data_IF_437593037535
#
_entry.id   IF_437593037535
#
_cell.length_a   1.000
_cell.length_b   1.000
_cell.length_c   1.000
_cell.angle_alpha   90.00
_cell.angle_beta   90.00
_cell.angle_gamma   90.00
#
_symmetry.space_group_name_H-M   'P 1'
#
loop_
_entity.id
_entity.type
_entity.pdbx_description
1 polymer ?
#
# COMPACT_ATOMS: atom_id res chain seq x y z
N UNK A 1 -15.41 23.10 6.98
CA UNK A 1 -17.13 22.65 6.59
C UNK A 1 -16.76 21.78 7.38
N UNK A 2 -18.26 20.81 7.56
CA UNK A 2 -18.37 19.73 8.51
C UNK A 2 -18.29 18.20 7.51
N UNK A 3 -18.12 17.56 7.84
CA UNK A 3 -17.80 16.33 6.95
C UNK A 3 -19.33 15.92 7.44
N UNK A 4 -20.46 15.42 5.81
CA UNK A 4 -21.66 15.25 5.89
C UNK A 4 -21.47 13.71 6.76
N UNK A 5 -23.07 13.16 7.37
CA UNK A 5 -23.19 12.03 8.24
C UNK A 5 -22.98 11.12 6.81
N UNK A 6 -22.44 9.64 6.98
CA UNK A 6 -22.30 8.89 6.21
C UNK A 6 -23.94 8.24 6.04
N UNK A 7 -24.34 8.25 4.26
CA UNK A 7 -25.69 7.73 3.90
C UNK A 7 -25.71 6.26 4.40
N UNK A 8 -26.81 5.80 4.15
CA UNK A 8 -26.77 4.33 4.22
C UNK A 8 -26.47 3.19 3.10
N UNK A 9 -25.45 3.07 3.40
CA UNK A 9 -23.76 2.14 2.45
C UNK A 9 -25.02 1.18 1.54
N UNK A 10 -26.02 0.51 2.15
CA UNK A 10 -26.83 -0.29 1.05
C UNK A 10 -27.44 0.34 0.34
N UNK A 11 -27.31 1.62 -0.09
CA UNK A 11 -27.76 2.53 -1.01
C UNK A 11 -26.90 2.00 -2.73
N UNK A 12 -27.29 2.57 -3.56
CA UNK A 12 -26.16 2.53 -4.48
C UNK A 12 -26.52 3.83 -5.11
N UNK A 13 -25.33 4.46 -5.15
CA UNK A 13 -24.84 5.81 -5.51
C UNK A 13 -24.32 6.03 -6.92
N UNK A 14 -24.08 5.54 -7.44
CA UNK A 14 -23.28 5.15 -8.89
C UNK A 14 -24.54 5.42 -9.95
N UNK A 15 -24.07 6.34 -10.82
CA UNK A 15 -25.04 6.60 -11.93
C UNK A 15 -24.78 5.54 -12.99
N UNK A 16 -26.29 4.94 -13.59
CA UNK A 16 -26.26 4.06 -14.38
C UNK A 16 -25.26 3.65 -15.37
N UNK A 17 -24.88 4.50 -15.86
CA UNK A 17 -23.40 4.65 -17.07
C UNK A 17 -22.07 4.26 -16.59
N UNK A 18 -21.79 4.50 -14.72
CA UNK A 18 -20.47 4.12 -14.63
C UNK A 18 -20.76 2.50 -14.46
N UNK A 19 -19.11 2.34 -14.66
CA UNK A 19 -18.37 0.89 -14.85
C UNK A 19 -16.88 1.06 -14.64
N UNK A 20 -16.08 0.17 -14.29
CA UNK A 20 -15.11 -0.39 -14.14
C UNK A 20 -14.65 -1.44 -14.98
N UNK A 21 -14.15 -1.95 -15.95
CA UNK A 21 -13.53 -2.90 -16.44
C UNK A 21 -12.78 -3.23 -16.51
N UNK A 22 -11.78 -4.40 -15.81
CA UNK A 22 -10.25 -4.34 -15.69
C UNK A 22 -9.95 -6.34 -16.00
N UNK A 23 -9.05 -6.29 -17.02
CA UNK A 23 -8.44 -7.38 -16.98
C UNK A 23 -7.22 -7.45 -16.90
N UNK A 24 -6.37 -8.78 -16.58
CA UNK A 24 -4.98 -8.85 -15.95
C UNK A 24 -4.85 -10.59 -16.50
N UNK A 25 -3.34 -10.52 -17.14
CA UNK A 25 -2.95 -11.38 -17.51
C UNK A 25 -1.54 -11.52 -17.10
N UNK A 26 -0.90 -12.68 -15.84
CA UNK A 26 0.17 -12.31 -15.30
C UNK A 26 0.95 -14.07 -15.08
N UNK A 27 2.35 -14.46 -15.45
CA UNK A 27 2.83 -15.44 -15.12
C UNK A 27 4.18 -14.69 -14.19
N UNK A 28 4.90 -15.75 -13.66
CA UNK A 28 6.04 -15.97 -13.01
C UNK A 28 6.40 -17.00 -12.67
N UNK A 29 7.66 -17.09 -13.34
CA UNK A 29 8.62 -18.51 -12.94
C UNK A 29 9.77 -18.04 -11.97
N UNK A 30 10.34 -18.99 -11.15
CA UNK A 30 11.93 -19.26 -10.69
C UNK A 30 12.21 -20.31 -10.47
N UNK A 31 13.22 -20.38 -10.60
CA UNK A 31 14.55 -21.59 -10.32
C UNK A 31 15.52 -21.16 -9.69
N UNK A 32 16.06 -21.94 -8.68
CA UNK A 32 16.93 -22.69 -8.12
C UNK A 32 17.66 -23.63 -8.31
N UNK A 33 19.38 -23.49 -8.02
CA UNK A 33 19.84 -24.51 -8.39
C UNK A 33 21.10 -24.76 -7.87
N UNK A 34 21.45 -26.04 -6.90
CA UNK A 34 22.43 -25.99 -5.91
C UNK A 34 24.11 -26.01 -7.05
N UNK A 35 24.79 -25.18 -6.92
CA UNK A 35 25.81 -25.61 -7.93
C UNK A 35 27.09 -26.07 -7.02
N UNK A 36 26.69 -25.74 -6.16
CA UNK A 36 27.77 -27.13 -5.25
C UNK A 36 27.27 -27.02 -3.94
N UNK A 37 27.16 -27.55 -2.90
CA UNK A 37 26.87 -27.89 -1.08
C UNK A 37 27.09 -26.29 -0.72
N UNK A 38 27.54 -25.60 -0.61
CA UNK A 38 27.16 -24.61 -0.02
C UNK A 38 26.89 -23.10 -1.14
N UNK A 39 26.53 -23.19 -2.79
CA UNK A 39 26.85 -22.20 -3.35
C UNK A 39 25.25 -22.56 -4.27
N UNK A 40 24.00 -21.62 -3.87
CA UNK A 40 22.71 -21.65 -4.62
C UNK A 40 22.87 -20.16 -5.45
N UNK A 41 22.34 -20.71 -6.75
CA UNK A 41 21.96 -20.15 -7.68
C UNK A 41 20.70 -19.97 -7.83
N UNK A 42 20.04 -18.66 -8.55
CA UNK A 42 18.84 -18.46 -8.36
C UNK A 42 18.33 -17.72 -9.95
N UNK A 43 17.32 -17.90 -10.74
CA UNK A 43 17.02 -16.81 -11.59
C UNK A 43 15.52 -16.95 -11.12
N UNK A 44 14.73 -15.81 -11.36
CA UNK A 44 13.09 -15.53 -11.82
C UNK A 44 12.86 -14.60 -12.65
N UNK A 45 11.66 -14.47 -12.88
CA UNK A 45 10.70 -13.70 -14.04
C UNK A 45 9.56 -13.61 -14.04
N UNK A 46 8.81 -12.39 -14.25
CA UNK A 46 7.33 -12.60 -14.80
C UNK A 46 7.33 -11.26 -15.62
N UNK A 47 5.68 -11.59 -15.94
CA UNK A 47 5.37 -10.44 -16.36
C UNK A 47 3.95 -10.43 -16.20
N UNK A 48 2.95 -8.99 -16.35
CA UNK A 48 1.72 -8.56 -16.01
C UNK A 48 1.76 -7.91 -17.32
N UNK A 49 0.26 -8.36 -17.90
CA UNK A 49 -0.35 -6.77 -19.07
C UNK A 49 -1.50 -6.64 -18.02
N UNK A 50 -2.13 -5.22 -18.12
CA UNK A 50 -3.12 -5.13 -17.66
C UNK A 50 -3.90 -4.36 -18.51
N UNK A 51 -5.44 -4.45 -18.70
CA UNK A 51 -6.55 -3.16 -19.47
C UNK A 51 -7.63 -2.82 -18.55
N UNK A 52 -7.20 -1.74 -18.48
CA UNK A 52 -8.69 -1.06 -17.71
C UNK A 52 -9.56 0.08 -18.40
N UNK A 53 -10.82 0.22 -18.73
CA UNK A 53 -11.83 0.78 -19.30
C UNK A 53 -13.05 1.50 -17.71
N UNK A 54 -12.49 2.73 -17.76
CA UNK A 54 -13.93 3.62 -16.65
C UNK A 54 -14.38 4.26 -17.28
N UNK A 55 -16.10 4.14 -16.77
CA UNK A 55 -16.61 5.02 -17.16
C UNK A 55 -16.99 5.79 -15.41
N UNK A 56 -16.62 7.07 -14.71
CA UNK A 56 -17.07 7.16 -13.13
C UNK A 56 -17.54 8.45 -12.87
N UNK A 57 -18.30 8.69 -12.23
CA UNK A 57 -19.21 9.85 -11.74
C UNK A 57 -19.24 9.72 -10.17
N UNK A 58 -18.07 10.40 -9.99
CA UNK A 58 -18.04 10.50 -8.03
C UNK A 58 -19.13 11.96 -7.80
N UNK A 59 -19.92 11.69 -7.02
CA UNK A 59 -20.49 12.87 -6.47
C UNK A 59 -19.87 13.97 -5.59
N UNK A 60 -20.19 14.82 -5.78
CA UNK A 60 -19.16 16.12 -5.03
C UNK A 60 -20.34 17.01 -3.97
N UNK A 61 -20.13 16.82 -2.77
CA UNK A 61 -21.44 17.05 -2.12
C UNK A 61 -20.88 18.31 -1.44
N UNK A 62 -21.96 19.51 -1.82
CA UNK A 62 -21.92 20.88 -0.96
C UNK A 62 -22.63 21.03 0.76
N UNK A 63 -22.13 22.07 1.42
CA UNK A 63 -22.46 22.12 2.39
C UNK A 63 -24.27 22.13 2.53
N UNK A 64 -25.34 22.44 1.93
CA UNK A 64 -26.09 22.36 1.93
C UNK A 64 -27.06 20.58 1.74
N UNK A 65 -25.85 19.84 1.30
CA UNK A 65 -26.41 18.63 0.79
C UNK A 65 -26.75 18.39 -0.68
N UNK A 66 -26.46 19.35 -0.92
CA UNK A 66 -26.91 18.70 -2.79
C UNK A 66 -25.94 18.57 -3.18
N UNK A 67 -25.98 17.70 -4.26
CA UNK A 67 -24.41 16.58 -5.12
C UNK A 67 -24.83 16.59 -6.46
N UNK A 68 -23.43 17.26 -6.72
CA UNK A 68 -23.19 17.04 -8.39
C UNK A 68 -22.22 16.28 -8.75
N UNK A 69 -21.58 16.27 -10.15
CA UNK A 69 -21.20 15.31 -10.64
C UNK A 69 -20.68 15.65 -11.86
N UNK A 70 -19.21 14.95 -12.48
CA UNK A 70 -19.01 15.40 -13.73
C UNK A 70 -18.55 13.47 -13.86
N UNK A 71 -18.84 13.83 -15.42
CA UNK A 71 -17.90 12.06 -16.18
C UNK A 71 -17.02 12.30 -16.73
N UNK A 72 -16.27 11.05 -16.09
CA UNK A 72 -14.92 10.89 -16.39
C UNK A 72 -14.89 9.31 -17.52
N UNK A 73 -13.92 9.63 -18.23
CA UNK A 73 -13.90 8.20 -18.68
C UNK A 73 -12.47 8.09 -18.75
N UNK A 74 -11.72 7.03 -18.80
CA UNK A 74 -10.30 6.63 -19.22
C UNK A 74 -10.21 5.33 -19.77
N UNK A 75 -9.35 4.46 -20.81
CA UNK A 75 -8.62 3.90 -21.33
C UNK A 75 -6.91 3.47 -20.82
N UNK A 76 -7.02 2.35 -20.04
CA UNK A 76 -4.90 2.27 -19.84
C UNK A 76 -5.00 1.11 -19.99
N UNK A 77 -3.50 1.04 -20.58
CA UNK A 77 -3.24 -0.22 -20.91
C UNK A 77 -1.86 -0.43 -20.17
N UNK A 78 -1.60 -1.46 -19.31
CA UNK A 78 0.13 -1.64 -18.46
C UNK A 78 0.59 -3.26 -18.68
N UNK A 79 2.17 -2.79 -19.24
CA UNK A 79 3.13 -3.98 -18.91
C UNK A 79 3.91 -3.75 -18.20
N UNK A 80 4.18 -4.77 -17.40
CA UNK A 80 5.21 -4.71 -16.72
C UNK A 80 5.80 -5.89 -16.85
N UNK A 81 7.53 -5.75 -16.31
CA UNK A 81 8.59 -7.38 -16.90
C UNK A 81 9.37 -7.02 -16.02
N UNK A 82 9.59 -8.27 -15.03
CA UNK A 82 10.80 -8.08 -13.92
C UNK A 82 11.84 -9.26 -14.55
N UNK A 83 12.51 -9.09 -13.73
CA UNK A 83 14.11 -10.24 -13.70
C UNK A 83 14.65 -10.09 -12.61
N UNK A 84 15.24 -11.05 -12.18
CA UNK A 84 15.61 -11.10 -10.73
C UNK A 84 16.58 -12.39 -10.63
N UNK A 85 17.87 -11.92 -10.50
CA UNK A 85 18.71 -13.09 -10.85
C UNK A 85 19.89 -13.17 -9.09
N UNK A 86 20.27 -14.00 -8.86
CA UNK A 86 21.44 -14.07 -7.72
C UNK A 86 22.33 -15.16 -7.16
N UNK A 87 22.92 -15.01 -6.44
CA UNK A 87 23.90 -16.45 -5.74
C UNK A 87 23.59 -15.99 -4.24
N UNK A 88 23.68 -17.07 -3.54
CA UNK A 88 23.51 -17.18 -2.23
C UNK A 88 25.24 -17.81 -1.77
N UNK A 89 25.81 -18.07 -0.89
CA UNK A 89 27.37 -18.67 -0.90
C UNK A 89 27.44 -18.75 0.57
N UNK A 90 27.34 -19.78 1.57
CA UNK A 90 27.30 -20.15 2.35
C UNK A 90 28.83 -21.08 2.79
N UNK A 91 29.41 -20.52 3.94
CA UNK A 91 30.93 -21.00 4.45
C UNK A 91 31.27 -20.29 5.69
N UNK A 92 32.33 -20.64 6.30
CA UNK A 92 32.84 -20.39 7.20
C UNK A 92 34.48 -19.46 7.57
N UNK A 93 34.63 -18.73 8.56
CA UNK A 93 36.11 -18.13 8.78
C UNK A 93 35.59 -18.25 10.06
N UNK A 94 36.78 -19.36 10.66
CA UNK A 94 37.12 -19.88 11.86
C UNK A 94 35.69 -20.59 12.42
N UNK A 95 35.10 -19.34 13.38
CA UNK A 95 34.16 -19.92 14.58
C UNK A 95 32.66 -19.35 13.67
N UNK A 96 32.87 -17.82 12.36
CA UNK A 96 32.02 -17.42 12.36
C UNK A 96 31.33 -18.20 10.97
N UNK A 97 29.91 -18.11 10.93
CA UNK A 97 29.37 -18.52 9.53
C UNK A 97 28.75 -17.42 8.92
N UNK A 98 28.78 -17.56 7.44
CA UNK A 98 28.86 -16.45 6.46
C UNK A 98 27.95 -16.47 5.58
N UNK A 99 26.78 -16.15 5.57
CA UNK A 99 25.87 -16.27 4.74
C UNK A 99 25.86 -15.20 3.11
N UNK A 100 25.97 -15.06 2.56
CA UNK A 100 26.59 -14.24 1.09
C UNK A 100 25.78 -14.15 0.34
N UNK A 101 24.77 -12.97 0.02
CA UNK A 101 24.35 -12.88 -1.10
C UNK A 101 24.40 -12.16 -1.87
N UNK A 102 24.44 -12.23 -3.14
CA UNK A 102 24.66 -11.08 -4.53
C UNK A 102 23.58 -11.25 -5.65
N UNK A 103 22.65 -9.93 -5.38
CA UNK A 103 21.43 -10.14 -6.71
C UNK A 103 21.30 -8.97 -7.37
N UNK A 104 20.68 -9.36 -8.82
CA UNK A 104 20.43 -8.54 -9.56
C UNK A 104 18.69 -8.33 -9.68
N UNK A 105 18.25 -7.14 -9.99
CA UNK A 105 16.94 -7.04 -10.25
C UNK A 105 16.84 -6.19 -11.53
N UNK A 106 15.84 -6.48 -12.69
CA UNK A 106 15.38 -5.29 -13.22
C UNK A 106 13.73 -5.45 -13.34
N UNK A 107 13.22 -4.31 -13.40
CA UNK A 107 11.88 -4.05 -13.68
C UNK A 107 11.67 -2.95 -14.77
N UNK A 108 10.81 -2.98 -15.21
CA UNK A 108 10.10 -2.79 -16.92
C UNK A 108 8.85 -2.05 -16.44
N UNK A 109 8.39 -1.14 -16.70
CA UNK A 109 6.88 -0.49 -16.88
C UNK A 109 6.34 0.39 -17.69
N UNK A 110 5.79 0.11 -18.64
CA UNK A 110 4.97 0.94 -19.47
C UNK A 110 3.46 0.85 -19.79
N UNK A 111 3.08 2.37 -19.01
CA UNK A 111 1.92 2.76 -19.03
C UNK A 111 1.56 3.59 -19.97
N UNK A 112 0.43 3.34 -20.89
CA UNK A 112 -0.55 4.03 -21.50
C UNK A 112 -1.94 4.09 -21.56
N UNK A 113 -2.20 5.49 -21.55
CA UNK A 113 -3.46 5.90 -20.97
C UNK A 113 -4.41 7.15 -21.57
N UNK A 114 -5.50 7.10 -21.97
CA UNK A 114 -5.78 8.25 -22.47
C UNK A 114 -7.59 8.63 -21.57
N UNK A 115 -7.24 9.67 -21.26
CA UNK A 115 -9.35 9.88 -20.81
C UNK A 115 -9.74 11.42 -21.41
N UNK A 116 -11.15 11.31 -20.95
CA UNK A 116 -12.20 12.87 -21.67
C UNK A 116 -12.90 13.19 -20.10
N UNK A 117 -13.25 14.34 -20.02
CA UNK A 117 -13.89 14.20 -19.36
C UNK A 117 -15.54 15.27 -19.73
N UNK A 118 -16.41 15.24 -19.05
CA UNK A 118 -17.51 16.13 -19.32
C UNK A 118 -17.69 17.24 -18.88
N UNK A 119 -17.84 18.38 -19.07
CA UNK A 119 -17.96 19.54 -18.42
C UNK A 119 -17.86 19.97 -17.00
N UNK A 120 -16.67 20.05 -16.61
CA UNK A 120 -16.19 20.28 -14.83
C UNK A 120 -17.17 21.20 -14.11
N UNK A 121 -18.22 21.91 -14.68
CA UNK A 121 -19.36 22.66 -13.96
C UNK A 121 -20.21 22.02 -13.27
N UNK A 122 -20.43 20.89 -14.00
CA UNK A 122 -21.26 19.31 -13.38
C UNK A 122 -22.37 19.27 -13.65
N UNK A 123 -23.33 18.19 -13.28
CA UNK A 123 -24.35 18.15 -13.37
C UNK A 123 -24.95 17.72 -12.03
N UNK A 124 -26.37 17.76 -11.68
CA UNK A 124 -26.75 17.72 -10.38
C UNK A 124 -27.09 16.08 -10.29
N UNK A 125 -26.65 15.52 -9.23
CA UNK A 125 -27.13 14.04 -9.02
C UNK A 125 -28.17 13.82 -7.57
N UNK A 126 -29.08 14.95 -7.38
CA UNK A 126 -29.89 14.83 -6.07
C UNK A 126 -28.91 15.08 -4.73
N UNK A 127 -29.33 14.53 -3.93
CA UNK A 127 -28.19 14.58 -2.91
C UNK A 127 -27.70 13.40 -2.28
N UNK A 128 -26.71 13.19 -1.27
CA UNK A 128 -26.29 11.83 -1.30
C UNK A 128 -27.07 10.80 -0.64
N UNK A 129 -28.43 11.68 0.46
CA UNK A 129 -28.90 10.41 0.77
C UNK A 129 -30.01 10.20 -0.23
N UNK A 130 -30.27 10.59 -1.54
CA UNK A 130 -31.40 10.63 -2.52
C UNK A 130 -30.34 10.48 -3.69
N UNK A 131 -29.83 9.84 -4.26
CA UNK A 131 -30.05 10.14 -5.46
C UNK A 131 -30.45 9.99 -6.61
N UNK A 132 -29.91 10.80 -7.62
CA UNK A 132 -31.06 11.67 -8.86
C UNK A 132 -29.97 10.39 -9.89
N UNK A 133 -30.59 9.47 -11.01
CA UNK A 133 -30.20 9.19 -12.12
C UNK A 133 -30.21 9.99 -13.03
N UNK A 134 -29.21 10.46 -14.73
CA UNK A 134 -28.70 11.10 -15.29
C UNK A 134 -28.70 10.41 -16.34
N UNK A 135 -28.85 10.95 -17.87
CA UNK A 135 -28.32 10.23 -18.83
C UNK A 135 -26.73 10.78 -19.03
N UNK A 136 -26.02 9.95 -19.28
CA UNK A 136 -24.68 10.17 -19.16
C UNK A 136 -24.67 11.62 -20.32
N UNK A 137 -23.83 12.40 -19.59
CA UNK A 137 -23.25 13.26 -20.75
C UNK A 137 -21.75 13.34 -21.38
N UNK A 138 -21.76 14.16 -22.70
CA UNK A 138 -20.77 13.99 -23.00
C UNK A 138 -19.42 14.64 -22.33
N UNK A 139 -18.18 13.42 -22.69
CA UNK A 139 -17.04 13.78 -22.32
C UNK A 139 -16.39 14.64 -23.53
N UNK A 140 -16.46 15.78 -23.49
CA UNK A 140 -16.16 16.39 -24.58
C UNK A 140 -15.23 18.09 -24.17
N UNK A 141 -15.44 18.27 -23.20
CA UNK A 141 -14.80 19.55 -22.39
C UNK A 141 -13.50 19.43 -22.68
N UNK A 142 -12.95 18.06 -21.98
CA UNK A 142 -11.45 17.90 -21.96
C UNK A 142 -11.00 16.82 -22.48
N UNK A 143 -10.45 16.76 -23.09
CA UNK A 143 -9.57 15.42 -23.90
C UNK A 143 -8.03 15.40 -23.68
N UNK A 144 -7.65 14.18 -23.57
CA UNK A 144 -6.07 13.60 -22.91
C UNK A 144 -6.17 12.36 -23.80
N UNK A 145 -5.66 12.30 -25.07
CA UNK A 145 -5.96 11.66 -26.07
C UNK A 145 -6.93 10.82 -27.05
N UNK A 146 -6.42 9.62 -27.60
CA UNK A 146 -7.58 8.84 -27.88
C UNK A 146 -8.07 7.46 -27.57
N UNK A 147 -9.32 7.07 -26.79
CA UNK A 147 -9.43 6.18 -25.92
C UNK A 147 -9.40 4.77 -26.77
N UNK A 148 -9.53 4.76 -27.84
CA UNK A 148 -9.37 3.73 -28.78
C UNK A 148 -8.05 3.31 -29.12
N UNK A 149 -7.08 4.36 -28.98
CA UNK A 149 -5.74 3.74 -29.30
C UNK A 149 -4.80 4.78 -28.18
N UNK A 150 -4.89 4.35 -26.83
CA UNK A 150 -4.14 5.51 -25.68
C UNK A 150 -2.84 5.19 -26.47
N UNK A 151 -1.80 5.99 -26.26
CA UNK A 151 -0.36 6.51 -26.06
C UNK A 151 0.26 6.30 -25.01
N UNK A 152 1.43 6.13 -24.79
CA UNK A 152 2.48 5.36 -23.79
C UNK A 152 2.68 6.84 -23.25
N UNK A 153 1.97 7.19 -21.74
CA UNK A 153 2.36 8.08 -21.08
C UNK A 153 3.24 7.97 -20.02
N UNK A 154 3.63 7.22 -19.51
CA UNK A 154 4.43 6.74 -18.74
C UNK A 154 5.50 5.64 -18.91
N UNK A 155 6.57 5.73 -18.70
CA UNK A 155 7.66 4.69 -18.68
C UNK A 155 8.71 4.92 -17.53
N UNK A 156 8.57 3.32 -16.41
CA UNK A 156 9.57 3.60 -15.56
C UNK A 156 10.51 2.09 -15.42
N UNK A 157 12.14 2.29 -15.72
CA UNK A 157 13.18 1.44 -15.71
C UNK A 157 13.52 1.81 -14.23
N UNK A 158 13.59 0.24 -13.56
CA UNK A 158 14.19 0.44 -12.31
C UNK A 158 15.27 -1.05 -12.48
N UNK A 159 16.21 -0.72 -12.04
CA UNK A 159 17.54 -1.68 -12.42
C UNK A 159 18.76 -1.52 -10.71
N UNK A 160 18.64 -2.68 -10.35
CA UNK A 160 19.29 -2.48 -8.94
C UNK A 160 20.41 -4.04 -9.03
N UNK A 161 21.77 -3.96 -7.82
CA UNK A 161 22.15 -4.75 -7.52
C UNK A 161 22.42 -4.75 -5.76
N UNK A 162 22.80 -5.91 -5.58
CA UNK A 162 22.80 -5.67 -3.91
C UNK A 162 23.80 -6.84 -3.53
N UNK A 163 24.30 -6.98 -2.70
CA UNK A 163 25.69 -7.60 -1.94
C UNK A 163 25.05 -7.64 -0.17
N UNK A 164 25.16 -8.53 0.34
CA UNK A 164 24.87 -8.54 2.06
C UNK A 164 25.28 -10.00 2.27
N UNK A 165 26.20 -9.66 3.33
CA UNK A 165 26.57 -10.76 4.06
C UNK A 165 25.68 -10.99 5.94
N UNK A 166 25.39 -12.27 6.16
CA UNK A 166 24.59 -12.66 7.30
C UNK A 166 26.04 -13.38 8.09
N UNK A 167 26.36 -12.61 9.15
CA UNK A 167 27.25 -13.43 9.89
C UNK A 167 26.47 -13.62 11.09
N UNK A 168 26.62 -15.12 11.40
CA UNK A 168 26.54 -16.32 12.16
C UNK A 168 27.42 -16.27 13.54
N UNK A 169 26.96 -15.84 14.92
CA UNK A 169 28.28 -16.18 16.03
C UNK A 169 27.62 -16.92 16.85
N UNK A 170 28.40 -17.24 17.63
CA UNK A 170 27.41 -18.14 19.21
C UNK A 170 26.80 -19.34 18.46
N UNK A 171 27.32 -20.36 16.94
CA UNK A 171 26.48 -21.45 16.83
C UNK A 171 24.85 -21.06 16.16
N UNK A 172 24.54 -19.36 15.91
CA UNK A 172 23.47 -18.96 15.09
C UNK A 172 22.81 -18.41 16.34
N UNK A 173 23.11 -18.20 17.47
CA UNK A 173 22.29 -17.29 18.77
C UNK A 173 22.60 -16.31 18.48
N UNK A 174 23.92 -15.19 17.41
CA UNK A 174 23.60 -14.22 17.26
C UNK A 174 23.46 -13.67 15.63
N UNK A 175 22.88 -13.51 15.08
CA UNK A 175 23.43 -12.75 13.62
C UNK A 175 23.17 -11.18 13.19
N UNK A 176 24.26 -11.03 12.55
CA UNK A 176 24.36 -9.67 12.25
C UNK A 176 24.64 -9.66 10.29
N UNK A 177 23.57 -9.00 9.79
CA UNK A 177 23.14 -8.62 8.18
C UNK A 177 24.24 -7.38 8.10
N UNK A 178 25.15 -7.15 6.82
CA UNK A 178 25.19 -5.44 6.37
C UNK A 178 25.34 -5.82 4.86
N UNK A 179 24.95 -5.07 4.24
CA UNK A 179 24.56 -5.06 2.74
C UNK A 179 24.21 -3.50 2.32
N UNK A 180 24.84 -3.27 1.30
CA UNK A 180 24.63 -2.36 0.31
C UNK A 180 23.87 -2.59 -1.00
N UNK A 181 23.05 -1.73 -1.48
CA UNK A 181 22.57 -1.92 -2.96
C UNK A 181 22.51 -0.79 -3.77
N UNK A 182 22.76 -0.71 -4.65
CA UNK A 182 23.19 0.17 -6.04
C UNK A 182 21.03 -0.03 -6.56
N UNK A 183 20.88 1.18 -6.71
CA UNK A 183 19.54 1.27 -7.15
C UNK A 183 19.48 2.10 -8.28
N UNK A 184 19.81 2.39 -9.47
CA UNK A 184 19.12 3.07 -10.35
C UNK A 184 17.37 3.24 -10.68
N UNK A 185 16.82 4.45 -10.54
CA UNK A 185 15.68 4.85 -11.19
C UNK A 185 15.48 5.27 -12.24
N UNK A 186 14.83 5.30 -13.28
CA UNK A 186 14.57 6.16 -14.47
C UNK A 186 13.15 5.91 -14.52
N UNK A 187 12.61 6.94 -14.99
CA UNK A 187 10.92 6.98 -15.44
C UNK A 187 10.85 8.35 -16.19
N UNK A 188 9.83 8.44 -16.98
CA UNK A 188 9.36 9.22 -18.44
C UNK A 188 8.21 9.48 -18.18
N UNK A 189 7.41 11.01 -18.53
CA UNK A 189 6.53 10.99 -19.06
C UNK A 189 5.98 11.76 -20.21
N UNK A 190 5.31 11.15 -20.45
CA UNK A 190 4.79 11.79 -22.08
C UNK A 190 3.45 12.24 -22.65
N UNK A 191 3.17 13.55 -23.34
CA UNK A 191 1.92 13.89 -23.49
C UNK A 191 0.77 12.45 -24.32
N UNK A 192 -0.42 12.64 -23.62
CA UNK A 192 -0.96 11.70 -24.24
C UNK A 192 -1.83 11.38 -24.97
N UNK A 193 -1.94 12.90 -25.73
CA UNK A 193 -1.99 13.51 -27.16
C UNK A 193 -1.12 13.65 -28.59
N UNK A 194 0.10 13.94 -28.03
CA UNK A 194 0.89 13.69 -28.92
C UNK A 194 1.90 12.86 -28.69
N UNK A 195 2.27 11.90 -27.40
CA UNK A 195 3.46 11.41 -27.43
C UNK A 195 4.53 11.81 -26.97
N UNK A 196 4.58 13.39 -27.08
CA UNK A 196 6.11 14.37 -27.11
C UNK A 196 6.16 13.64 -25.58
N UNK A 197 7.65 13.52 -25.21
CA UNK A 197 8.31 13.80 -24.02
C UNK A 197 8.02 14.83 -22.68
N UNK A 198 7.18 15.00 -21.65
CA UNK A 198 6.78 16.30 -21.11
C UNK A 198 8.34 15.81 -20.04
N UNK A 199 8.23 14.93 -19.02
CA UNK A 199 9.18 15.10 -18.06
C UNK A 199 10.19 13.81 -18.31
N UNK A 200 11.36 13.67 -17.36
CA UNK A 200 12.15 12.35 -17.11
C UNK A 200 12.62 12.68 -16.05
N UNK A 201 13.52 11.64 -15.46
CA UNK A 201 14.15 11.16 -14.50
C UNK A 201 14.85 10.20 -14.74
N UNK A 202 16.63 10.02 -14.44
CA UNK A 202 17.39 9.21 -14.67
C UNK A 202 18.78 9.68 -13.80
N UNK A 203 18.71 8.65 -12.40
CA UNK A 203 19.70 8.88 -11.02
C UNK A 203 19.58 7.36 -10.57
N UNK A 204 21.00 7.02 -9.56
CA UNK A 204 20.96 6.11 -9.31
C UNK A 204 21.73 6.17 -8.15
N UNK A 205 21.80 5.64 -6.86
CA UNK A 205 22.09 5.84 -5.72
C UNK A 205 22.54 4.18 -4.99
N UNK A 206 23.37 4.30 -4.30
CA UNK A 206 23.85 3.72 -3.40
C UNK A 206 23.06 3.50 -1.62
N UNK A 207 22.62 2.49 -1.04
CA UNK A 207 21.92 2.42 0.18
C UNK A 207 22.79 1.41 0.83
N UNK A 208 22.86 1.70 2.04
CA UNK A 208 22.85 0.71 3.21
C UNK A 208 22.06 -0.56 3.81
N UNK A 209 22.09 -1.62 4.21
CA UNK A 209 20.96 -1.91 5.26
C UNK A 209 21.92 -2.39 6.42
N UNK A 210 21.59 -2.82 7.52
CA UNK A 210 21.85 -3.54 8.60
C UNK A 210 20.58 -4.18 9.77
N UNK A 211 21.12 -5.34 9.74
CA UNK A 211 20.05 -6.05 10.77
C UNK A 211 20.76 -6.73 11.75
N UNK A 212 20.73 -7.03 13.29
CA UNK A 212 20.85 -7.75 13.96
C UNK A 212 19.75 -8.48 14.74
N UNK A 213 19.95 -9.81 14.71
CA UNK A 213 19.10 -10.72 15.68
C UNK A 213 19.59 -11.36 16.67
N UNK A 214 19.23 -11.33 17.74
CA UNK A 214 19.99 -11.97 19.11
C UNK A 214 18.53 -13.01 19.79
N UNK A 215 18.72 -13.96 19.82
CA UNK A 215 17.88 -15.66 19.97
C UNK A 215 18.43 -15.88 21.58
N UNK A 216 17.52 -14.93 22.35
CA UNK A 216 17.50 -14.72 23.95
C UNK A 216 17.58 -16.22 24.20
N UNK A 217 16.48 -17.21 23.62
CA UNK A 217 16.45 -18.61 23.83
C UNK A 217 15.29 -19.25 22.65
N UNK A 218 15.03 -20.23 23.06
CA UNK A 218 14.63 -20.82 21.75
C UNK A 218 13.38 -20.38 21.38
N UNK A 219 12.62 -19.73 21.98
CA UNK A 219 11.12 -19.18 21.89
C UNK A 219 11.33 -17.70 22.10
N UNK A 220 12.34 -16.50 22.52
CA UNK A 220 12.42 -15.29 22.01
C UNK A 220 14.00 -15.04 21.46
N UNK A 221 13.55 -13.47 20.36
CA UNK A 221 14.38 -13.59 19.86
C UNK A 221 14.22 -11.78 20.19
N UNK A 222 15.49 -11.22 20.11
CA UNK A 222 15.50 -9.60 19.95
C UNK A 222 15.64 -9.38 18.45
N UNK A 223 15.36 -8.35 17.48
CA UNK A 223 15.90 -7.75 16.59
C UNK A 223 16.28 -6.70 16.36
N UNK A 224 17.12 -5.73 15.79
CA UNK A 224 16.91 -4.16 15.23
C UNK A 224 17.31 -4.29 13.76
N UNK A 225 16.83 -3.53 12.81
CA UNK A 225 17.15 -3.37 11.39
C UNK A 225 17.06 -1.70 11.23
N UNK A 226 17.94 -1.40 10.34
CA UNK A 226 18.26 -0.37 9.37
C UNK A 226 18.58 -0.42 8.14
N UNK A 227 17.37 0.38 7.28
CA UNK A 227 17.70 0.22 5.71
C UNK A 227 16.99 1.46 5.40
N UNK A 228 17.41 2.00 4.24
CA UNK A 228 17.06 2.93 3.17
C UNK A 228 16.33 2.41 2.32
N UNK A 229 15.72 3.60 1.46
CA UNK A 229 14.72 3.42 0.31
C UNK A 229 14.99 4.47 -0.13
N UNK A 230 14.96 4.19 -1.63
CA UNK A 230 15.15 5.09 -2.80
C UNK A 230 13.73 6.05 -3.33
N UNK A 231 13.70 7.10 -3.19
CA UNK A 231 12.53 7.46 -4.15
C UNK A 231 13.14 8.39 -5.52
N UNK A 232 12.28 9.05 -6.56
CA UNK A 232 12.75 9.58 -8.00
C UNK A 232 13.08 11.23 -6.80
N UNK A 233 13.92 11.73 -6.98
CA UNK A 233 14.26 13.37 -6.66
C UNK A 233 13.23 14.22 -7.83
N UNK A 234 13.04 15.14 -7.40
CA UNK A 234 12.01 16.16 -7.61
C UNK A 234 12.79 17.13 -8.83
N UNK A 235 12.12 17.76 -9.19
CA UNK A 235 12.68 19.26 -10.36
C UNK A 235 12.40 20.24 -9.39
N UNK A 236 13.65 21.39 -9.35
CA UNK A 236 13.68 22.44 -8.70
C UNK A 236 12.39 23.35 -9.55
N UNK A 237 11.18 23.86 -8.87
CA UNK A 237 10.46 24.82 -9.28
C UNK A 237 10.89 26.26 -9.55
N UNK A 238 10.80 26.64 -11.12
CA UNK A 238 11.73 27.75 -11.19
C UNK A 238 11.59 29.39 -10.52
N UNK A 239 9.78 28.91 -9.71
CA UNK A 239 9.68 29.91 -8.87
C UNK A 239 8.87 29.46 -7.72
N UNK A 240 9.03 30.01 -6.37
CA UNK A 240 8.30 29.70 -5.24
C UNK A 240 7.83 31.16 -5.00
N UNK A 241 6.51 31.00 -4.55
CA UNK A 241 6.32 32.20 -3.64
C UNK A 241 6.65 33.31 -4.27
N UNK A 242 6.04 33.58 -5.91
CA UNK A 242 6.67 34.53 -6.71
C UNK A 242 7.83 35.01 -6.80
N UNK A 243 8.99 33.99 -6.00
CA UNK A 243 10.28 34.76 -6.07
C UNK A 243 11.20 33.36 -6.21
N UNK A 244 11.74 33.95 -7.79
CA UNK A 244 12.66 32.87 -8.60
C UNK A 244 13.58 31.94 -7.93
N UNK A 245 13.57 30.86 -7.96
CA UNK A 245 14.37 29.75 -7.17
C UNK A 245 15.91 29.55 -7.86
N UNK A 246 16.65 29.68 -7.23
CA UNK A 246 18.68 30.04 -7.37
C UNK A 246 18.66 28.15 -8.80
N UNK A 247 18.36 27.20 -8.18
CA UNK A 247 18.61 26.23 -8.41
C UNK A 247 17.34 25.91 -9.51
N UNK A 248 16.58 26.26 -10.02
CA UNK A 248 15.03 26.24 -10.97
C UNK A 248 15.08 25.46 -11.67
N UNK A 249 14.98 24.38 -12.38
CA UNK A 249 15.27 23.60 -13.12
C UNK A 249 16.11 22.36 -13.02
N UNK A 250 16.88 22.37 -12.03
CA UNK A 250 17.65 21.46 -11.23
C UNK A 250 16.84 19.99 -10.73
N UNK A 251 17.15 18.72 -11.34
CA UNK A 251 16.63 17.46 -11.47
C UNK A 251 17.68 17.21 -9.84
N UNK A 252 16.92 17.06 -8.74
CA UNK A 252 17.90 16.57 -7.70
C UNK A 252 18.11 15.16 -7.40
N UNK A 253 18.85 14.45 -6.79
CA UNK A 253 19.75 13.19 -6.47
C UNK A 253 18.27 12.46 -5.86
N UNK A 254 17.97 10.93 -5.86
CA UNK A 254 16.87 10.35 -5.24
C UNK A 254 16.57 10.56 -3.82
N UNK A 255 15.63 10.74 -3.56
CA UNK A 255 15.37 10.81 -1.64
C UNK A 255 15.22 10.18 -1.22
N UNK A 256 16.30 9.74 -0.26
CA UNK A 256 16.44 8.36 0.76
C UNK A 256 15.64 9.10 1.78
N UNK A 257 14.63 8.37 2.16
CA UNK A 257 13.99 7.58 3.61
C UNK A 257 14.57 6.46 3.89
N UNK A 258 14.74 7.03 5.21
CA UNK A 258 15.17 6.10 6.71
C UNK A 258 14.45 5.55 7.00
N UNK A 259 14.61 3.76 7.40
CA UNK A 259 13.84 3.19 8.34
C UNK A 259 14.67 2.55 9.50
N UNK A 260 14.36 2.54 10.98
CA UNK A 260 14.56 2.02 12.18
C UNK A 260 13.92 1.34 12.80
N UNK A 261 13.94 0.19 13.31
CA UNK A 261 13.13 -0.71 13.77
C UNK A 261 13.65 -1.73 14.84
N UNK A 262 13.17 -1.64 16.00
CA UNK A 262 13.75 -2.81 17.09
C UNK A 262 12.47 -3.70 17.41
N UNK A 263 12.49 -4.81 17.76
CA UNK A 263 11.56 -5.88 18.05
C UNK A 263 11.60 -6.99 19.01
N UNK A 264 10.77 -7.49 19.69
CA UNK A 264 10.57 -9.22 19.85
C UNK A 264 10.24 -9.92 19.09
N UNK A 265 10.68 -11.28 18.91
CA UNK A 265 9.02 -12.31 18.30
C UNK A 265 9.37 -12.86 19.51
N UNK A 266 8.11 -13.40 19.76
CA UNK A 266 7.87 -14.94 20.30
C UNK A 266 7.36 -15.85 19.16
N UNK A 267 8.26 -16.87 19.75
CA UNK A 267 8.05 -17.94 18.56
C UNK A 267 7.53 -19.78 19.71
N UNK A 268 6.21 -19.80 20.58
CA UNK A 268 6.12 -20.89 21.53
C UNK A 268 5.52 -22.00 20.47
N UNK A 269 5.94 -22.38 19.27
CA UNK A 269 4.93 -23.23 18.47
C UNK A 269 4.07 -23.23 18.62
N UNK A 270 2.64 -23.34 18.98
CA UNK A 270 1.73 -23.47 18.69
C UNK A 270 0.90 -22.14 18.92
N UNK A 271 1.24 -20.41 19.45
CA UNK A 271 1.17 -19.57 19.49
C UNK A 271 2.58 -18.71 19.36
N UNK A 272 2.28 -17.09 18.56
CA UNK A 272 3.18 -16.70 18.35
C UNK A 272 2.78 -15.35 18.41
N UNK A 273 3.85 -14.00 18.36
CA UNK A 273 3.54 -12.82 17.93
C UNK A 273 5.36 -11.76 18.12
N UNK A 274 4.60 -10.75 17.08
CA UNK A 274 5.89 -9.79 17.33
C UNK A 274 5.78 -8.83 17.91
N UNK A 275 6.07 -7.43 18.96
CA UNK A 275 6.32 -6.24 19.29
C UNK A 275 7.32 -5.67 18.43
N UNK A 276 7.05 -4.45 17.64
CA UNK A 276 7.95 -3.42 17.62
C UNK A 276 8.02 -2.24 17.83
N UNK A 277 8.55 -1.75 17.60
CA UNK A 277 8.62 0.19 17.44
C UNK A 277 9.75 0.49 16.36
N UNK A 278 9.03 1.39 15.69
CA UNK A 278 9.70 1.88 14.35
C UNK A 278 9.46 3.45 14.29
N UNK A 279 10.42 3.67 13.80
CA UNK A 279 10.98 5.19 12.87
C UNK A 279 11.01 5.00 11.39
N UNK A 280 9.89 5.91 10.44
CA UNK A 280 10.41 5.94 9.44
C UNK A 280 10.35 7.44 8.91
N UNK A 281 11.64 8.19 8.38
CA UNK A 281 11.76 9.39 7.93
C UNK A 281 11.82 9.47 6.66
N UNK A 282 10.82 10.16 5.91
CA UNK A 282 10.40 10.29 4.00
C UNK A 282 10.97 11.85 4.28
N UNK A 283 11.89 12.13 3.46
CA UNK A 283 12.21 13.63 2.47
C UNK A 283 11.17 14.14 1.65
N UNK A 284 10.86 15.26 1.80
CA UNK A 284 10.00 16.36 0.49
C UNK A 284 10.89 17.27 0.20
N UNK A 285 10.51 17.82 -1.11
CA UNK A 285 11.27 18.60 -2.08
C UNK A 285 10.76 20.30 -1.14
N UNK A 286 11.00 21.13 -0.59
CA UNK A 286 10.61 22.04 -0.10
C UNK A 286 12.20 23.35 -0.50
N UNK A 287 11.54 24.44 -0.90
CA UNK A 287 12.17 25.88 -1.34
C UNK A 287 12.55 26.57 0.25
N UNK A 288 14.04 26.24 0.86
CA UNK A 288 14.20 27.35 1.81
C UNK A 288 15.51 28.25 1.15
N UNK A 289 15.22 29.77 1.56
CA UNK A 289 16.34 30.36 1.18
C UNK A 289 16.53 30.65 -0.50
N UNK A 290 15.67 30.14 -1.04
CA UNK A 290 15.07 30.41 -2.31
C UNK A 290 16.33 29.02 -3.42
N UNK A 291 16.06 28.29 -2.46
CA UNK A 291 17.30 26.98 -2.99
C UNK A 291 15.93 25.99 -2.89
N UNK A 292 15.72 24.98 -4.01
CA UNK A 292 14.79 24.23 -3.59
C UNK A 292 15.81 22.80 -3.28
N UNK A 293 15.78 22.41 -2.12
CA UNK A 293 16.22 20.98 -1.43
C UNK A 293 15.44 19.81 -1.09
N UNK A 294 16.12 18.52 -0.67
CA UNK A 294 15.31 17.68 -0.08
C UNK A 294 15.10 17.76 1.20
N UNK A 295 14.97 19.26 1.83
CA UNK A 295 15.11 19.27 3.29
C UNK A 295 14.01 19.11 3.99
N UNK A 296 12.99 18.89 3.11
CA UNK A 296 11.39 18.81 4.17
C UNK A 296 11.51 17.16 4.40
N UNK A 297 10.79 17.39 5.42
CA UNK A 297 10.38 15.86 6.16
C UNK A 297 9.41 15.29 7.06
N UNK A 298 8.55 14.32 6.45
CA UNK A 298 7.59 13.93 7.11
C UNK A 298 8.01 12.44 8.07
N UNK A 299 7.79 12.33 8.99
CA UNK A 299 8.00 11.24 10.16
C UNK A 299 7.06 10.36 10.68
N UNK A 300 7.02 9.20 10.21
CA UNK A 300 6.34 7.85 11.26
C UNK A 300 7.13 7.23 12.03
N UNK A 301 6.51 7.27 12.90
CA UNK A 301 6.96 6.73 14.24
C UNK A 301 6.03 5.64 14.61
N UNK A 302 5.91 4.61 15.44
CA UNK A 302 4.95 3.91 15.82
C UNK A 302 5.58 2.58 17.05
N UNK A 303 4.13 1.86 17.25
CA UNK A 303 4.25 0.68 17.81
C UNK A 303 3.70 -0.52 17.29
N UNK A 304 3.70 -1.76 16.60
CA UNK A 304 2.87 -2.71 16.13
C UNK A 304 3.30 -4.16 16.83
N UNK A 305 1.93 -4.02 17.12
CA UNK A 305 1.45 -6.01 17.50
C UNK A 305 0.96 -6.80 16.75
N UNK A 306 1.73 -7.75 16.97
CA UNK A 306 1.11 -8.96 16.11
C UNK A 306 1.31 -10.04 16.76
N UNK A 307 0.07 -10.75 16.76
CA UNK A 307 -0.60 -12.36 17.24
C UNK A 307 -1.04 -13.07 16.70
N UNK A 308 -0.73 -13.93 17.02
CA UNK A 308 -1.43 -15.76 16.04
C UNK A 308 -1.13 -16.77 16.46
N UNK A 309 -1.89 -17.81 16.16
CA UNK A 309 -1.82 -19.44 16.77
C UNK A 309 -2.99 -19.77 17.53
N UNK A 310 -2.83 -21.17 18.23
CA UNK A 310 -3.49 -21.53 18.80
C UNK A 310 -3.63 -22.11 20.05
N UNK A 311 -3.54 -21.00 21.01
CA UNK A 311 -2.69 -21.00 22.53
C UNK A 311 -3.37 -21.92 23.21
N UNK A 312 -4.59 -22.43 22.87
CA UNK A 312 -5.53 -23.65 23.17
C UNK A 312 -6.21 -24.41 22.50
N UNK A 313 -6.08 -25.85 22.18
CA UNK A 313 -7.06 -26.74 21.51
C UNK A 313 -7.96 -26.00 20.85
N UNK A 314 -8.07 -26.05 19.58
CA UNK A 314 -10.07 -25.22 19.37
C UNK A 314 -9.86 -23.90 19.12
N UNK A 315 -8.93 -22.95 19.82
CA UNK A 315 -8.79 -21.83 19.66
C UNK A 315 -7.81 -21.09 19.72
N UNK A 316 -8.19 -20.52 17.72
CA UNK A 316 -7.40 -19.63 17.61
C UNK A 316 -7.11 -18.66 17.57
N UNK A 317 -6.47 -17.81 17.44
CA UNK A 317 -6.53 -15.93 17.21
C UNK A 317 -5.47 -15.47 16.44
N UNK A 318 -5.98 -14.51 15.21
CA UNK A 318 -5.11 -13.79 14.49
C UNK A 318 -5.72 -12.31 15.15
N UNK A 319 -4.58 -11.23 15.57
CA UNK A 319 -4.25 -10.21 15.49
C UNK A 319 -3.65 -9.36 14.86
N UNK A 320 -3.70 -7.81 15.13
CA UNK A 320 -2.47 -7.02 14.83
C UNK A 320 -3.57 -5.32 15.32
N UNK A 321 -2.13 -4.74 16.07
CA UNK A 321 -3.10 -3.49 16.42
C UNK A 321 -1.54 -2.63 15.98
N UNK A 322 -1.57 -1.22 15.45
CA UNK A 322 -0.56 0.22 15.55
C UNK A 322 -1.27 0.82 16.06
N UNK A 323 -0.27 1.76 16.74
CA UNK A 323 -0.22 2.71 17.45
C UNK A 323 1.33 3.46 16.19
N UNK A 324 0.48 5.01 15.96
CA UNK A 324 1.41 5.22 15.04
C UNK A 324 1.42 6.66 15.32
N UNK A 325 2.10 7.81 15.36
CA UNK A 325 2.78 9.06 15.51
C UNK A 325 3.26 9.15 14.22
N UNK A 326 2.21 10.26 13.81
CA UNK A 326 2.49 10.55 12.26
C UNK A 326 2.76 11.39 11.94
N UNK A 327 3.85 12.78 11.94
CA UNK A 327 3.86 14.34 11.97
C UNK A 327 4.73 14.69 10.34
N UNK A 328 4.23 16.02 9.76
CA UNK A 328 4.92 17.05 9.16
C UNK A 328 5.90 17.67 9.75
N UNK A 329 7.30 17.23 10.27
CA UNK A 329 8.27 17.59 10.78
C UNK A 329 8.98 19.23 10.32
N UNK A 330 8.79 18.88 8.77
CA UNK A 330 9.69 19.76 7.65
C UNK A 330 8.68 20.49 6.60
N UNK A 331 8.47 21.74 6.34
CA UNK A 331 7.21 21.57 5.30
C UNK A 331 7.45 22.69 4.69
N UNK A 332 7.37 23.75 3.61
CA UNK A 332 7.22 24.83 3.21
C UNK A 332 6.74 25.56 3.85
N UNK A 333 7.64 26.86 4.14
CA UNK A 333 7.20 28.02 4.84
C UNK A 333 6.93 27.51 6.21
N UNK A 334 7.20 26.39 6.61
CA UNK A 334 6.77 26.03 8.29
C UNK A 334 5.21 25.88 8.21
N UNK A 335 4.60 25.77 7.13
CA UNK A 335 3.02 25.53 7.14
C UNK A 335 2.61 24.20 7.43
N UNK A 336 1.67 23.80 8.58
CA UNK A 336 1.03 23.02 9.18
C UNK A 336 2.30 22.11 9.57
N UNK A 337 3.42 22.30 9.77
CA UNK A 337 4.62 21.73 11.14
C UNK A 337 3.95 21.36 12.33
N UNK A 338 4.13 20.07 12.44
CA UNK A 338 3.80 19.13 13.75
C UNK A 338 1.93 18.66 13.24
N UNK A 339 1.52 18.77 12.31
CA UNK A 339 0.52 18.10 11.79
C UNK A 339 0.64 16.58 11.48
N UNK A 340 -0.19 15.97 11.88
CA UNK A 340 -0.67 14.48 11.19
C UNK A 340 -1.02 14.83 9.62
N UNK A 341 -0.47 13.74 8.54
CA UNK A 341 -0.99 13.82 7.21
C UNK A 341 -1.95 13.06 7.07
N UNK A 342 -2.78 13.44 5.89
CA UNK A 342 -4.12 13.62 5.68
C UNK A 342 -4.35 12.11 5.80
N UNK A 343 -5.48 11.60 6.07
CA UNK A 343 -6.32 9.96 5.70
C UNK A 343 -5.33 9.02 6.89
N UNK A 344 -4.08 9.36 7.82
CA UNK A 344 -3.70 8.29 8.54
C UNK A 344 -4.06 8.15 9.92
N UNK A 345 -4.71 7.43 10.25
CA UNK A 345 -5.04 7.77 11.95
C UNK A 345 -3.88 7.09 12.85
N UNK A 346 -4.40 7.48 13.77
CA UNK A 346 -3.23 7.19 15.28
C UNK A 346 -3.19 5.67 15.66
N UNK A 347 -4.61 5.34 15.68
CA UNK A 347 -4.64 3.70 16.00
C UNK A 347 -5.67 2.84 14.84
N UNK A 348 -5.12 1.73 14.32
CA UNK A 348 -5.47 0.88 13.66
C UNK A 348 -5.60 -0.63 14.81
N UNK A 349 -6.44 -1.49 14.47
CA UNK A 349 -6.70 -3.08 15.12
C UNK A 349 -7.43 -3.70 15.05
N UNK A 350 -6.91 -5.09 14.14
CA UNK A 350 -7.82 -6.11 13.81
C UNK A 350 -8.07 -7.44 15.24
N UNK A 351 -8.75 -7.97 15.14
CA UNK A 351 -8.72 -9.02 16.29
C UNK A 351 -9.65 -10.19 15.51
N UNK A 352 -9.39 -11.56 14.88
CA UNK A 352 -9.82 -12.90 15.16
C UNK A 352 -9.99 -13.77 15.68
N UNK A 353 -10.89 -14.05 16.07
CA UNK A 353 -10.92 -15.37 17.36
C UNK A 353 -11.89 -16.38 16.47
N UNK A 354 -11.69 -17.43 16.35
CA UNK A 354 -12.00 -19.12 15.68
C UNK A 354 -12.26 -19.96 17.17
N UNK A 355 -13.15 -20.48 17.20
CA UNK A 355 -13.45 -21.93 18.55
C UNK A 355 -13.74 -22.87 17.15
N UNK A 356 -13.59 -24.25 17.65
CA UNK A 356 -14.11 -25.28 17.00
C UNK A 356 -14.91 -26.01 18.07
N UNK A 357 -16.30 -26.27 17.64
CA UNK A 357 -17.73 -26.39 18.58
C UNK A 357 -17.67 -28.12 18.81
N UNK A 358 -16.73 -28.33 19.98
CA UNK A 358 -16.12 -30.19 20.01
C UNK A 358 -17.21 -30.77 20.04
N UNK A 359 -18.92 -30.26 20.20
CA UNK A 359 -19.96 -31.02 20.20
C UNK A 359 -20.30 -31.14 18.90
N UNK A 360 -19.70 -30.66 17.54
CA UNK A 360 -20.20 -30.77 16.34
C UNK A 360 -19.24 -30.81 15.20
N UNK A 361 -18.26 -31.79 15.28
CA UNK A 361 -16.50 -31.82 14.44
C UNK A 361 -16.85 -31.30 13.39
N UNK A 362 -15.80 -30.74 13.30
CA UNK A 362 -15.96 -29.82 11.48
C UNK A 362 -16.75 -28.71 11.69
N UNK A 363 -17.29 -27.93 12.70
CA UNK A 363 -17.91 -26.62 12.96
C UNK A 363 -16.63 -26.00 13.66
N UNK A 364 -16.46 -24.82 13.06
CA UNK A 364 -15.87 -23.74 13.60
C UNK A 364 -16.64 -22.62 13.68
N UNK A 365 -17.09 -21.59 14.16
CA UNK A 365 -17.04 -19.96 14.98
C UNK A 365 -15.97 -18.90 14.90
N UNK A 366 -16.26 -17.67 14.08
CA UNK A 366 -15.16 -17.07 14.16
C UNK A 366 -16.28 -15.46 14.23
N UNK A 367 -15.26 -14.65 15.21
CA UNK A 367 -15.77 -13.48 15.18
C UNK A 367 -14.58 -12.44 14.89
N UNK A 368 -14.62 -11.68 14.24
CA UNK A 368 -13.73 -11.08 13.40
C UNK A 368 -14.45 -9.20 14.65
N UNK A 369 -13.23 -8.33 14.73
CA UNK A 369 -13.38 -6.90 15.09
C UNK A 369 -12.13 -6.09 14.19
N UNK A 370 -12.92 -5.13 13.87
CA UNK A 370 -11.89 -4.01 13.17
C UNK A 370 -11.70 -2.94 13.45
N UNK A 371 -11.04 -2.35 14.10
CA UNK A 371 -10.92 -0.74 14.41
C UNK A 371 -10.02 0.22 13.70
N UNK A 372 -10.54 1.40 13.24
CA UNK A 372 -9.46 2.56 12.56
C UNK A 372 -9.75 3.66 13.39
N UNK A 373 -9.26 4.69 13.68
CA UNK A 373 -9.08 6.19 14.46
C UNK A 373 -9.43 6.88 13.85
N UNK A 374 -9.41 7.79 14.43
CA UNK A 374 -9.63 9.47 13.63
C UNK A 374 -9.08 9.60 12.61
N UNK A 375 -9.17 9.97 11.47
CA UNK A 375 -8.39 10.64 10.09
C UNK A 375 -8.35 11.97 9.73
N UNK A 376 -7.51 13.00 9.84
CA UNK A 376 -8.18 13.82 9.50
C UNK A 376 -7.99 14.43 7.25
N UNK A 377 -8.59 14.94 7.07
CA UNK A 377 -9.45 15.36 5.60
C UNK A 377 -8.30 16.90 4.98
N UNK A 378 -7.87 17.23 5.76
CA UNK A 378 -6.80 18.50 5.45
C UNK A 378 -5.39 18.47 6.11
N UNK A 379 -4.81 19.13 5.58
CA UNK A 379 -3.30 18.94 5.90
C UNK A 379 -3.15 20.08 7.74
N UNK A 380 -4.25 20.87 7.62
CA UNK A 380 -4.29 21.69 8.58
C UNK A 380 -4.92 21.20 9.81
N UNK A 381 -5.43 20.21 9.96
CA UNK A 381 -5.77 18.95 10.75
C UNK A 381 -7.47 19.55 11.43
N UNK A 382 -8.08 19.97 10.81
CA UNK A 382 -9.27 21.32 10.99
C UNK A 382 -10.05 20.48 10.65
N UNK A 383 -10.63 19.40 9.66
CA UNK A 383 -11.69 18.52 9.42
C UNK A 383 -10.91 17.24 9.58
N UNK A 384 -11.80 16.58 10.29
CA UNK A 384 -11.31 15.23 10.45
C UNK A 384 -12.68 13.64 10.17
N UNK A 385 -12.92 12.84 10.03
CA UNK A 385 -13.64 11.80 9.28
C UNK A 385 -13.22 11.18 11.35
N UNK A 386 -14.68 10.57 12.23
CA UNK A 386 -14.58 9.89 13.14
C UNK A 386 -14.17 8.34 12.99
N UNK A 387 -13.86 7.97 14.25
CA UNK A 387 -13.01 7.01 14.33
C UNK A 387 -14.59 5.75 13.96
N UNK A 388 -13.97 4.29 13.73
CA UNK A 388 -15.40 3.28 13.30
C UNK A 388 -14.82 1.82 13.83
N UNK A 389 -15.52 1.20 14.34
CA UNK A 389 -15.17 -0.38 14.56
C UNK A 389 -16.65 -1.28 13.85
N UNK A 390 -16.18 -2.19 13.37
CA UNK A 390 -17.30 -3.05 12.75
C UNK A 390 -16.90 -4.80 13.39
N UNK A 391 -18.04 -5.62 13.49
CA UNK A 391 -17.99 -6.32 13.82
C UNK A 391 -18.42 -7.20 13.17
N UNK A 392 -17.62 -8.17 12.70
CA UNK A 392 -18.26 -9.74 11.78
C UNK A 392 -18.30 -10.80 12.48
N UNK A 393 -19.22 -11.60 11.88
CA UNK A 393 -19.29 -12.89 12.31
C UNK A 393 -19.48 -14.13 11.40
N UNK A 394 -19.02 -15.36 11.88
CA UNK A 394 -18.47 -16.24 10.86
C UNK A 394 -18.41 -17.81 10.82
N UNK A 395 -19.02 -18.69 10.16
CA UNK A 395 -19.11 -20.21 10.39
C UNK A 395 -18.49 -20.98 9.17
N UNK A 396 -17.87 -22.08 9.70
CA UNK A 396 -17.22 -22.93 8.96
C UNK A 396 -17.35 -24.26 9.49
N UNK A 397 -17.94 -24.66 8.01
CA UNK A 397 -17.90 -26.34 8.63
C UNK A 397 -16.97 -26.87 7.48
N UNK A 398 -16.26 -27.87 8.15
CA UNK A 398 -15.54 -29.07 7.35
C UNK A 398 -16.55 -30.15 7.39
N UNK A 399 -15.95 -31.00 6.06
CA UNK A 399 -17.28 -32.04 5.81
C UNK A 399 -15.88 -33.24 4.93
N UNK A 400 -16.13 -34.44 4.74
CA UNK A 400 -15.93 -35.17 3.59
C UNK A 400 -16.86 -35.46 2.05
N UNK A 401 -17.30 -35.53 1.47
CA UNK A 401 -17.68 -35.80 0.53
C UNK A 401 -17.23 -36.85 -0.57
N UNK A 402 -17.62 -38.29 -0.26
CA UNK A 402 -16.99 -39.03 -1.10
C UNK A 402 -15.24 -39.01 -1.29
N UNK A 403 -14.36 -38.77 -0.19
CA UNK A 403 -13.38 -38.37 0.20
C UNK A 403 -12.49 -37.58 -0.28
N UNK A 404 -13.51 -36.16 -0.86
CA UNK A 404 -12.87 -34.98 -0.96
C UNK A 404 -13.21 -34.25 0.25
N UNK A 405 -12.05 -33.52 0.81
CA UNK A 405 -12.54 -32.96 1.43
C UNK A 405 -13.94 -31.22 0.90
N UNK A 406 -14.25 -31.37 1.82
CA UNK A 406 -15.29 -30.12 1.03
C UNK A 406 -15.45 -28.84 2.55
N UNK A 407 -15.28 -27.85 2.52
CA UNK A 407 -15.52 -26.42 3.41
C UNK A 407 -16.64 -25.45 2.90
N UNK A 408 -17.53 -25.52 3.67
CA UNK A 408 -18.35 -24.44 3.57
C UNK A 408 -18.45 -23.49 4.54
N UNK A 409 -18.20 -22.21 3.70
CA UNK A 409 -18.30 -20.69 4.74
C UNK A 409 -19.71 -20.30 4.81
N UNK A 410 -20.02 -19.24 6.13
CA UNK A 410 -20.98 -18.21 5.75
C UNK A 410 -20.33 -17.46 6.35
N UNK A 411 -20.58 -16.02 5.98
CA UNK A 411 -20.30 -15.21 7.06
C UNK A 411 -21.63 -13.53 6.88
N UNK A 412 -20.97 -12.55 8.27
CA UNK A 412 -22.17 -11.90 8.17
C UNK A 412 -20.88 -10.75 8.42
N UNK A 413 -20.75 -9.71 7.80
CA UNK A 413 -19.66 -8.64 7.47
C UNK A 413 -20.95 -7.65 8.15
N UNK A 414 -20.05 -6.82 8.91
CA UNK A 414 -20.57 -5.34 10.10
C UNK A 414 -22.28 -6.11 10.58
N UNK A 415 -22.29 -6.63 11.55
CA UNK A 415 -23.29 -7.23 12.21
C UNK A 415 -24.19 -6.17 12.51
N UNK A 416 -23.80 -5.04 13.28
CA UNK A 416 -23.93 -3.48 13.19
C UNK A 416 -25.23 -2.94 12.80
N UNK A 417 -24.69 -3.22 11.16
CA UNK A 417 -25.35 -1.92 10.60
C UNK A 417 -24.97 -1.16 10.36
N UNK A 418 -23.89 -0.26 10.84
CA UNK A 418 -23.37 0.89 10.99
C UNK A 418 -22.82 1.22 9.70
N UNK A 419 -23.24 2.54 9.48
CA UNK A 419 -22.82 3.19 8.59
C UNK A 419 -21.34 3.99 8.73
N UNK A 420 -20.07 4.22 8.08
CA UNK A 420 -19.25 4.95 8.70
C UNK A 420 -18.63 5.05 7.03
N UNK A 421 -17.90 6.40 7.57
CA UNK A 421 -16.63 7.04 6.42
C UNK A 421 -15.61 6.17 6.85
N UNK A 422 -14.91 5.03 5.79
CA UNK A 422 -14.18 4.01 6.41
C UNK A 422 -12.65 4.56 6.20
N UNK A 423 -12.40 5.36 5.08
CA UNK A 423 -11.23 6.47 4.88
C UNK A 423 -11.53 7.92 4.19
N UNK A 424 -10.42 8.38 4.48
CA UNK A 424 -9.89 9.49 3.32
C UNK A 424 -8.93 9.01 2.20
N UNK A 425 -9.26 9.20 1.30
CA UNK A 425 -8.83 8.70 -0.17
C UNK A 425 -8.49 10.29 -0.76
N UNK A 426 -7.99 9.74 -2.31
CA UNK A 426 -7.57 10.34 -3.44
C UNK A 426 -6.51 10.73 -2.89
N UNK A 427 -6.19 12.12 -4.56
CA UNK A 427 -4.87 12.85 -4.24
C UNK A 427 -4.46 14.07 -3.35
N UNK A 428 -3.85 14.76 -2.98
CA UNK A 428 -3.54 15.81 -2.07
C UNK A 428 -4.68 16.94 -2.71
N UNK A 429 -5.46 17.21 -2.13
CA UNK A 429 -6.43 18.32 -2.21
C UNK A 429 -7.69 18.06 -3.16
N UNK A 430 -7.96 16.25 -2.95
CA UNK A 430 -8.90 15.94 -3.60
C UNK A 430 -10.20 15.54 -2.76
N UNK A 431 -10.03 15.74 -1.64
CA UNK A 431 -10.98 15.47 -0.15
C UNK A 431 -11.75 14.18 -0.09
N UNK A 432 -11.30 13.09 -0.72
CA UNK A 432 -12.15 11.74 -1.23
C UNK A 432 -12.68 10.99 0.12
N UNK A 433 -14.11 10.74 0.37
CA UNK A 433 -14.64 10.01 1.52
C UNK A 433 -14.95 8.85 0.92
N UNK A 434 -14.37 7.39 1.65
CA UNK A 434 -14.75 6.04 1.06
C UNK A 434 -15.56 5.74 2.35
N UNK A 435 -16.93 5.55 1.83
CA UNK A 435 -17.87 4.92 2.71
C UNK A 435 -17.78 3.69 2.91
N UNK A 436 -18.28 3.04 3.98
CA UNK A 436 -17.68 1.65 4.63
C UNK A 436 -18.99 0.78 4.05
N UNK A 437 -18.63 -0.51 3.77
CA UNK A 437 -19.33 -1.66 3.46
C UNK A 437 -20.60 -1.53 4.21
N UNK A 438 -21.75 -1.71 3.55
CA UNK A 438 -23.22 -2.23 4.35
C UNK A 438 -22.51 -3.64 4.85
N UNK A 439 -23.78 -3.98 5.62
CA UNK A 439 -24.15 -5.45 6.37
C UNK A 439 -23.86 -6.11 5.27
N UNK A 440 -23.06 -7.33 5.33
CA UNK A 440 -23.16 -7.74 4.07
C UNK A 440 -23.03 -9.80 4.31
N UNK A 441 -23.92 -10.51 3.75
CA UNK A 441 -24.40 -11.64 3.82
C UNK A 441 -23.43 -12.68 2.38
N UNK A 442 -22.26 -13.34 2.82
CA UNK A 442 -21.68 -14.21 2.03
C UNK A 442 -21.36 -15.69 2.71
N UNK A 443 -21.77 -16.44 1.31
CA UNK A 443 -21.74 -18.06 0.97
C UNK A 443 -20.38 -18.50 0.05
N UNK A 444 -19.66 -19.07 0.97
CA UNK A 444 -18.92 -19.88 -0.15
C UNK A 444 -18.65 -21.63 0.33
N UNK A 445 -18.08 -22.17 -0.98
CA UNK A 445 -17.80 -23.76 -0.79
C UNK A 445 -16.16 -23.92 -1.27
N UNK A 446 -15.40 -24.69 -1.13
CA UNK A 446 -13.90 -24.84 -1.58
C UNK A 446 -14.50 -26.38 -1.39
N UNK A 447 -13.61 -27.25 -2.40
CA UNK A 447 -13.34 -28.41 -2.18
C UNK A 447 -11.70 -28.87 -2.97
N UNK A 448 -11.62 -29.41 -2.27
CA UNK A 448 -10.08 -29.95 -2.73
C UNK A 448 -9.74 -31.26 -3.31
N UNK A 449 -9.18 -31.46 -4.25
CA UNK A 449 -9.10 -32.74 -5.29
C UNK A 449 -7.55 -33.50 -5.51
#
# INVERSE_FOLDING_TARGET
GDIPEPPDASGNFAQPFTFSDEKQLFAAARGEYDLTGSVTAWIGGGFREGEEENDLSNPRVAADGSASAFRFVNTREDSVRSIDAGLRAEFETGAIGHSVVTSGTFVDLESKNAFAFSNFGGFSTGTLSNPVAVTAPATDAFIGGDLANPLVTETSENASFAIADTLSFAQGRLLATAGLRYQNIKTQSFNATSGDLTSGYDAGKVTPAFGLVWKASSQISLYGNYAENLQPGATAPNVSGGVPVTNGGEILDPFTGEQVEVGLKYDGGDFGGTLSVFSVNRPNGIVENQVFSADGEQRNQGIELSIFGEPITGFRVLGGATVLDNQLEKTQDGINEGNTSIGTPEFQGNINLEYDVAAIPGLTVDGRVVHTGKQFTDAANTIAVEDWTRLDLGVRYALEVNQTPVTLRARLENVTNNDYWASVGGFPGANYLILGNPRTFSLSASADF
#
